data_IF_137397849231
#
_entry.id   IF_137397849231
#
_cell.length_a   1.000
_cell.length_b   1.000
_cell.length_c   1.000
_cell.angle_alpha   90.00
_cell.angle_beta   90.00
_cell.angle_gamma   90.00
#
_symmetry.space_group_name_H-M   'P 1'
#
loop_
_entity.id
_entity.type
_entity.pdbx_description
1 polymer ?
#
# COMPACT_ATOMS: atom_id res chain seq x y z
N UNK A 1 -11.27 2.00 25.89
CA UNK A 1 -10.38 2.73 24.55
C UNK A 1 -10.14 4.21 24.67
N UNK A 2 -9.25 4.41 24.08
CA UNK A 2 -8.52 6.22 23.87
C UNK A 2 -9.30 6.92 23.27
N UNK A 3 -9.37 6.19 21.91
CA UNK A 3 -10.23 6.45 21.04
C UNK A 3 -9.99 5.44 19.69
N UNK A 4 -10.49 6.18 17.82
CA UNK A 4 -10.51 5.42 17.29
C UNK A 4 -9.33 5.43 16.18
N UNK A 5 -9.74 4.12 15.42
CA UNK A 5 -8.67 4.00 14.68
C UNK A 5 -8.93 5.23 13.28
N UNK A 6 -7.74 6.13 12.98
CA UNK A 6 -8.66 7.21 12.06
C UNK A 6 -7.72 6.68 10.80
N UNK A 7 -6.55 6.36 10.53
CA UNK A 7 -5.86 6.15 9.04
C UNK A 7 -4.32 5.38 9.44
N UNK A 8 -4.15 4.69 8.67
CA UNK A 8 -2.61 4.54 8.48
C UNK A 8 -1.91 5.42 7.29
N UNK A 9 -1.17 5.93 7.92
CA UNK A 9 -0.15 6.80 6.85
C UNK A 9 0.99 6.06 6.29
N UNK A 10 1.33 6.42 5.30
CA UNK A 10 2.10 5.96 4.23
C UNK A 10 3.21 6.86 3.92
N UNK A 11 4.37 6.62 4.29
CA UNK A 11 5.41 8.19 3.57
C UNK A 11 6.02 7.34 2.47
N UNK A 12 6.03 8.59 1.20
CA UNK A 12 6.63 7.95 -0.11
C UNK A 12 6.75 9.69 -0.87
N UNK A 13 7.60 9.97 -1.99
CA UNK A 13 8.46 10.55 -2.66
C UNK A 13 7.31 11.38 -3.41
N UNK A 14 6.44 10.52 -4.21
CA UNK A 14 5.25 10.36 -5.03
C UNK A 14 3.87 10.42 -5.06
N UNK A 15 3.58 11.37 -3.67
CA UNK A 15 1.66 10.80 -3.37
C UNK A 15 0.93 10.77 -4.70
N UNK A 16 1.11 11.56 -5.60
CA UNK A 16 0.32 11.72 -6.72
C UNK A 16 0.37 9.83 -7.10
N UNK A 17 1.59 9.40 -7.39
CA UNK A 17 1.33 8.31 -8.12
C UNK A 17 1.02 7.01 -6.88
N UNK A 18 1.74 7.33 -5.72
CA UNK A 18 1.50 6.15 -5.08
C UNK A 18 -0.22 6.07 -4.44
N UNK A 19 -0.84 7.63 -4.26
CA UNK A 19 -2.26 7.30 -4.03
C UNK A 19 -2.80 6.70 -5.16
N UNK A 20 -2.73 6.97 -6.35
CA UNK A 20 -3.48 6.30 -7.35
C UNK A 20 -3.61 5.13 -7.35
N UNK A 21 -1.83 4.27 -7.07
CA UNK A 21 -2.01 2.69 -7.01
C UNK A 21 -2.67 2.29 -6.01
N UNK A 22 -2.86 2.69 -4.77
CA UNK A 22 -3.68 2.58 -3.49
C UNK A 22 -5.36 2.84 -3.57
N UNK A 23 -5.61 3.66 -4.77
CA UNK A 23 -7.09 3.74 -5.06
C UNK A 23 -7.59 2.61 -5.70
N UNK A 24 -6.97 1.67 -6.58
CA UNK A 24 -7.43 0.91 -7.47
C UNK A 24 -6.70 -0.42 -7.02
N UNK A 25 -5.77 -0.18 -5.66
CA UNK A 25 -5.74 -1.96 -5.21
C UNK A 25 -6.94 -1.93 -3.69
N UNK A 26 -6.84 -0.92 -3.39
CA UNK A 26 -7.84 -1.67 -2.40
C UNK A 26 -9.39 -0.37 -2.41
N UNK A 27 -9.34 -0.30 -3.45
CA UNK A 27 -11.22 0.70 -4.18
C UNK A 27 -11.50 1.48 -3.16
N UNK A 28 -10.70 2.10 -3.11
CA UNK A 28 -11.31 3.87 -2.13
C UNK A 28 -11.08 4.95 -2.73
N UNK A 29 -11.52 5.72 -2.71
CA UNK A 29 -11.52 7.12 -3.53
C UNK A 29 -10.78 8.19 -2.60
N UNK A 30 -10.36 9.35 -3.24
CA UNK A 30 -9.83 10.70 -2.67
C UNK A 30 -10.26 11.66 -1.83
N UNK A 31 -10.49 11.71 -0.69
CA UNK A 31 -11.11 12.17 0.24
C UNK A 31 -11.03 14.20 0.90
N UNK A 32 -9.23 13.82 0.75
CA UNK A 32 -8.79 14.81 0.79
C UNK A 32 -7.62 14.68 0.10
N UNK A 33 -7.07 16.02 -0.58
CA UNK A 33 -5.66 16.49 -1.35
C UNK A 33 -5.67 17.85 -0.65
N UNK A 34 -4.28 17.56 -0.52
CA UNK A 34 -2.75 18.56 -0.52
C UNK A 34 -1.99 18.72 -1.27
N UNK A 35 -0.95 19.60 -1.63
CA UNK A 35 0.22 19.36 -2.02
C UNK A 35 1.39 18.30 -1.74
N UNK A 36 1.19 18.11 -0.27
CA UNK A 36 1.76 17.09 0.63
C UNK A 36 1.41 16.34 1.59
N UNK A 37 0.03 15.69 1.29
CA UNK A 37 -1.01 14.67 2.03
C UNK A 37 -2.46 14.54 0.66
N UNK A 38 -2.18 13.29 0.53
CA UNK A 38 -3.26 12.85 0.14
C UNK A 38 -4.07 11.76 0.74
N UNK A 39 -5.55 11.71 1.26
CA UNK A 39 -6.12 10.71 2.00
C UNK A 39 -7.08 10.02 0.86
N UNK A 40 -7.24 8.54 1.28
CA UNK A 40 -8.35 7.98 0.47
C UNK A 40 -9.05 7.04 1.32
N UNK A 41 -10.39 7.03 1.20
CA UNK A 41 -11.49 6.16 2.12
C UNK A 41 -12.98 6.06 1.58
N UNK A 42 -13.85 5.85 1.88
CA UNK A 42 -15.06 5.67 1.87
C UNK A 42 -15.31 6.97 1.74
N UNK A 43 -15.46 7.75 2.58
CA UNK A 43 -16.32 9.10 2.61
C UNK A 43 -15.32 10.13 4.07
N UNK A 44 -15.51 11.38 3.43
CA UNK A 44 -14.37 12.32 4.36
C UNK A 44 -14.51 11.94 6.14
N UNK A 45 -15.61 11.45 6.30
CA UNK A 45 -15.56 11.20 7.97
C UNK A 45 -15.10 9.59 7.85
N UNK A 46 -14.91 8.66 6.50
CA UNK A 46 -14.41 7.18 6.95
C UNK A 46 -13.17 7.31 5.89
N UNK A 47 -11.81 7.83 6.86
CA UNK A 47 -10.72 7.46 6.03
C UNK A 47 -10.03 6.01 6.17
N UNK A 48 -9.15 5.60 5.28
CA UNK A 48 -8.45 4.45 5.65
C UNK A 48 -6.85 4.41 4.85
N UNK A 49 -6.59 5.47 4.11
CA UNK A 49 -5.18 5.33 3.90
C UNK A 49 -4.81 7.12 3.84
N UNK A 50 -3.66 7.17 4.49
CA UNK A 50 -2.91 8.83 3.82
C UNK A 50 -1.96 8.75 3.28
N UNK A 51 -1.38 9.24 2.49
CA UNK A 51 0.11 9.43 1.79
C UNK A 51 0.42 10.67 2.04
N UNK A 52 2.05 10.44 3.18
CA UNK A 52 2.47 11.76 3.74
C UNK A 52 3.61 12.25 2.23
N UNK A 53 4.09 13.32 1.52
CA UNK A 53 4.93 13.63 1.03
C UNK A 53 6.34 13.73 1.61
N UNK A 54 7.53 12.74 1.59
CA UNK A 54 8.54 12.99 2.33
C UNK A 54 9.92 13.11 1.04
N UNK A 55 11.16 13.94 1.55
CA UNK A 55 12.02 14.15 0.75
C UNK A 55 12.75 13.01 -0.34
N UNK A 56 13.09 12.13 0.83
CA UNK A 56 13.49 11.28 0.77
C UNK A 56 12.89 9.71 1.06
N UNK A 57 12.77 8.86 0.82
CA UNK A 57 12.52 7.33 1.31
C UNK A 57 13.77 6.85 0.99
N UNK A 58 13.73 5.77 2.30
CA UNK A 58 14.56 4.61 1.99
C UNK A 58 14.01 3.19 2.34
N UNK A 59 13.12 2.83 1.41
CA UNK A 59 12.58 2.04 1.13
C UNK A 59 12.55 0.53 2.10
N UNK A 60 11.48 -0.42 2.27
CA UNK A 60 12.58 -1.36 3.32
C UNK A 60 12.70 -2.91 2.46
N UNK A 61 13.14 -3.76 2.83
CA UNK A 61 13.97 -4.89 2.69
C UNK A 61 13.30 -5.92 3.05
N UNK A 62 12.50 -6.52 2.22
CA UNK A 62 11.57 -7.79 2.89
C UNK A 62 11.74 -8.90 1.72
N UNK A 63 12.55 -9.89 1.72
CA UNK A 63 13.08 -10.96 3.16
C UNK A 63 14.14 -10.51 3.22
N UNK A 64 14.83 -8.93 3.96
CA UNK A 64 15.95 -8.81 3.71
C UNK A 64 16.06 -8.21 5.37
N UNK A 65 17.13 -8.02 5.53
CA UNK A 65 17.28 -7.48 7.19
C UNK A 65 18.38 -6.07 7.28
N UNK A 66 18.57 -5.64 6.39
CA UNK A 66 19.37 -4.47 6.12
C UNK A 66 18.96 -2.84 6.49
N UNK A 67 17.54 -3.51 6.00
CA UNK A 67 16.37 -2.16 6.38
C UNK A 67 14.97 -3.15 6.45
N UNK A 68 14.79 -3.74 7.50
CA UNK A 68 13.70 -4.78 7.68
C UNK A 68 12.67 -3.78 7.69
N UNK A 69 11.32 -4.68 6.88
CA UNK A 69 10.32 -3.79 6.81
C UNK A 69 9.24 -4.34 8.26
N UNK A 70 8.73 -3.07 8.99
CA UNK A 70 8.38 -2.67 10.38
C UNK A 70 6.36 -2.89 10.13
N UNK A 71 6.08 -2.78 9.05
CA UNK A 71 4.92 -2.89 8.57
C UNK A 71 4.60 -3.41 7.31
N UNK A 72 3.44 -4.41 6.87
CA UNK A 72 2.68 -4.39 5.93
C UNK A 72 1.60 -4.44 5.86
N UNK A 73 1.04 -4.32 4.05
CA UNK A 73 -1.01 -4.77 4.41
C UNK A 73 -0.69 -5.88 3.40
N UNK A 74 -2.04 -6.31 4.12
CA UNK A 74 -2.20 -7.35 3.45
C UNK A 74 -3.75 -7.62 2.44
N UNK A 75 -3.84 -7.63 1.28
CA UNK A 75 -4.97 -7.12 0.22
C UNK A 75 -5.30 -8.62 0.27
N UNK A 76 -6.91 -9.24 0.54
CA UNK A 76 -7.56 -10.05 0.29
C UNK A 76 -8.06 -10.00 -1.05
N UNK A 77 -7.76 -11.30 -2.05
CA UNK A 77 -8.15 -11.40 -3.12
C UNK A 77 -8.54 -12.87 -3.45
N UNK A 78 -9.41 -12.88 -4.51
CA UNK A 78 -9.89 -14.37 -4.47
C UNK A 78 -9.56 -15.49 -5.18
N UNK A 79 -7.92 -14.77 -6.30
CA UNK A 79 -7.41 -15.78 -6.65
C UNK A 79 -5.93 -15.14 -6.85
N UNK A 80 -4.73 -15.75 -6.64
CA UNK A 80 -3.77 -14.78 -6.60
C UNK A 80 -3.25 -14.44 -7.96
N UNK A 81 -3.16 -15.51 -8.98
CA UNK A 81 -2.66 -15.19 -10.08
C UNK A 81 -3.34 -14.42 -10.94
N UNK A 82 -4.59 -14.00 -10.83
CA UNK A 82 -5.80 -13.32 -11.06
C UNK A 82 -5.34 -12.06 -10.65
N UNK A 83 -4.76 -12.04 -9.18
CA UNK A 83 -4.50 -10.47 -8.40
C UNK A 83 -3.08 -10.20 -8.76
N UNK A 84 -2.13 -11.17 -9.48
CA UNK A 84 -0.84 -10.74 -9.60
C UNK A 84 -0.89 -9.54 -10.50
N UNK A 85 -1.47 -10.73 -11.68
CA UNK A 85 -1.78 -9.94 -13.19
C UNK A 85 -2.10 -8.18 -12.76
N UNK A 86 -3.19 -8.06 -11.94
CA UNK A 86 -3.42 -6.69 -11.97
C UNK A 86 -2.82 -5.77 -11.18
N UNK A 87 -2.34 -6.14 -10.24
CA UNK A 87 -1.54 -5.16 -9.29
C UNK A 87 -0.02 -4.57 -10.20
N UNK A 88 0.19 -5.73 -10.60
CA UNK A 88 1.41 -5.68 -11.28
C UNK A 88 1.33 -4.72 -13.20
N UNK A 89 -0.10 -4.76 -13.48
CA UNK A 89 -0.45 -3.65 -14.31
C UNK A 89 -0.85 -2.45 -13.60
N UNK A 90 -1.44 -2.24 -11.99
CA UNK A 90 -0.88 -0.95 -11.31
C UNK A 90 0.59 -0.04 -11.44
N UNK A 91 1.84 -1.07 -11.23
CA UNK A 91 3.20 -0.57 -11.26
C UNK A 91 3.57 -1.39 -10.13
N UNK A 92 2.98 -2.36 -9.37
CA UNK A 92 3.66 -3.13 -8.70
C UNK A 92 4.73 -4.17 -8.95
N UNK A 93 5.47 -4.23 -8.25
CA UNK A 93 7.15 -5.08 -8.00
C UNK A 93 6.82 -6.54 -7.58
N UNK A 94 7.04 -7.43 -8.41
CA UNK A 94 7.28 -8.93 -7.45
C UNK A 94 8.65 -8.71 -6.69
N UNK A 95 8.61 -9.31 -5.44
CA UNK A 95 9.48 -9.36 -4.20
C UNK A 95 10.00 -10.53 -4.43
N UNK A 96 9.31 -11.87 -5.22
CA UNK A 96 10.43 -12.74 -5.17
C UNK A 96 9.97 -14.09 -4.53
N UNK A 97 9.26 -13.74 -2.99
CA UNK A 97 9.21 -14.22 -1.85
C UNK A 97 7.77 -14.83 -1.69
N UNK A 98 7.56 -15.66 -1.54
CA UNK A 98 5.93 -16.52 -1.56
C UNK A 98 5.66 -17.57 -1.02
N UNK A 99 4.38 -17.83 -0.16
CA UNK A 99 4.08 -18.90 0.09
C UNK A 99 2.71 -19.52 -0.39
N UNK A 100 2.14 -20.48 0.34
CA UNK A 100 0.90 -21.23 -0.28
C UNK A 100 -0.14 -19.99 0.38
N UNK A 101 -0.93 -19.37 -0.20
CA UNK A 101 -1.76 -18.28 0.32
C UNK A 101 -1.18 -16.83 0.31
N UNK A 102 -0.18 -16.80 0.18
CA UNK A 102 0.27 -15.33 -0.03
C UNK A 102 1.67 -14.88 -0.79
N UNK A 103 1.95 -13.80 -1.24
CA UNK A 103 2.57 -13.24 -2.67
C UNK A 103 2.91 -12.12 -1.75
N UNK A 104 4.68 -11.37 -2.50
CA UNK A 104 4.93 -10.37 -1.55
C UNK A 104 5.18 -9.51 -3.20
N UNK A 105 4.62 -8.04 -2.83
CA UNK A 105 5.20 -7.05 -3.98
C UNK A 105 5.77 -6.11 -2.81
N UNK A 106 6.08 -5.06 -4.03
CA UNK A 106 6.52 -3.89 -3.72
C UNK A 106 5.47 -2.53 -4.61
N UNK A 107 4.95 -1.64 -3.58
CA UNK A 107 4.10 -0.73 -4.49
C UNK A 107 4.71 0.23 -4.93
N UNK A 108 4.66 1.36 -5.73
CA UNK A 108 5.35 2.63 -6.82
C UNK A 108 6.68 3.08 -5.68
N UNK A 109 6.32 3.05 -4.33
CA UNK A 109 7.16 4.17 -3.06
C UNK A 109 8.09 2.63 -2.78
N UNK A 110 7.56 1.52 -3.16
CA UNK A 110 9.22 0.74 -2.34
C UNK A 110 8.33 0.14 -1.35
N UNK A 111 7.31 -0.03 -0.69
CA UNK A 111 7.04 -0.74 0.63
C UNK A 111 6.13 -1.89 0.30
N UNK A 112 6.60 -2.98 0.88
CA UNK A 112 5.79 -4.19 0.88
C UNK A 112 4.57 -4.57 0.90
N UNK A 113 3.99 -5.17 0.08
CA UNK A 113 2.58 -5.64 0.83
C UNK A 113 2.20 -7.03 0.15
N UNK A 114 1.60 -7.69 0.86
CA UNK A 114 0.89 -9.10 0.51
C UNK A 114 -0.55 -9.19 -0.40
N UNK A 115 -0.67 -9.87 -0.82
CA UNK A 115 -1.90 -10.61 -1.61
C UNK A 115 -1.78 -11.97 -1.03
N UNK A 116 -3.12 -11.77 -0.24
CA UNK A 116 -3.02 -12.98 0.36
C UNK A 116 -4.80 -13.51 -0.22
N UNK A 117 -4.82 -14.97 0.40
CA UNK A 117 -6.59 -16.06 0.14
C UNK A 117 -7.15 -16.09 1.40
N UNK A 118 -7.89 -16.12 2.13
CA UNK A 118 -8.41 -16.11 2.95
C UNK A 118 -8.77 -17.40 3.32
#
# INVERSE_FOLDING_TARGET
MVGTFHALVIDCEDIETTAKFYESLVGKQRVDTDDDWITIGDAPDRPALAFQKVDKLTPPDWPGSEHPQQMHLDVLVGDLDDGERKVLELGARKQGYEQAGFRVYLDPAGHPFCLVTG
#
